data_IF_511789797785
#
_entry.id   IF_511789797785
#
_cell.length_a   1.000
_cell.length_b   1.000
_cell.length_c   1.000
_cell.angle_alpha   90.00
_cell.angle_beta   90.00
_cell.angle_gamma   90.00
#
_symmetry.space_group_name_H-M   'P 1'
#
loop_
_entity.id
_entity.type
_entity.pdbx_description
1 polymer ?
#
# COMPACT_ATOMS: atom_id res chain seq x y z
N UNK A 1 16.37 6.06 13.87
CA UNK A 1 16.12 6.50 15.22
C UNK A 1 14.76 6.43 15.78
N UNK A 2 14.11 5.92 16.54
CA UNK A 2 12.54 5.93 17.21
C UNK A 2 12.78 6.98 18.11
N UNK A 3 11.78 7.81 18.00
CA UNK A 3 10.89 8.81 18.89
C UNK A 3 10.50 7.98 20.66
N UNK A 4 9.86 8.58 21.09
CA UNK A 4 8.93 7.94 22.10
C UNK A 4 8.77 6.46 22.42
N UNK A 5 8.37 6.27 21.06
CA UNK A 5 7.82 4.75 20.68
C UNK A 5 6.45 4.36 20.81
N UNK A 6 5.50 5.74 21.12
CA UNK A 6 3.72 5.72 21.65
C UNK A 6 3.26 5.21 20.24
N UNK A 7 3.85 5.63 19.02
CA UNK A 7 2.86 5.75 17.51
C UNK A 7 3.80 4.61 16.82
N UNK A 8 4.65 3.55 17.14
CA UNK A 8 5.50 2.54 16.51
C UNK A 8 4.85 1.17 17.30
N UNK A 9 4.45 -0.11 16.89
CA UNK A 9 4.49 -0.56 16.70
C UNK A 9 5.18 -1.86 17.15
N UNK A 10 5.45 -2.55 18.18
CA UNK A 10 6.95 -3.34 18.54
C UNK A 10 7.00 -4.52 17.60
N UNK A 11 6.28 -5.44 17.33
CA UNK A 11 5.90 -6.67 16.76
C UNK A 11 6.39 -6.39 14.97
N UNK A 12 5.25 -5.18 14.78
CA UNK A 12 4.74 -5.40 13.07
C UNK A 12 5.86 -4.15 12.68
N UNK A 13 6.10 -2.81 13.40
CA UNK A 13 6.74 -1.60 12.50
C UNK A 13 7.91 -2.11 12.39
N UNK A 14 8.82 -1.44 11.52
CA UNK A 14 10.36 -1.55 10.64
C UNK A 14 11.06 -0.54 11.46
N UNK A 15 11.25 -0.65 13.06
CA UNK A 15 12.06 0.28 14.21
C UNK A 15 13.23 -0.52 14.81
N UNK A 16 13.56 -1.36 14.30
CA UNK A 16 14.53 -2.20 14.50
C UNK A 16 15.87 -2.22 13.27
N UNK A 17 16.57 -1.32 13.42
CA UNK A 17 17.75 -0.83 12.08
C UNK A 17 16.95 -1.16 10.71
N UNK A 18 15.35 -0.88 10.47
CA UNK A 18 14.57 -0.94 9.34
C UNK A 18 13.95 -1.97 9.16
N UNK A 19 14.29 -3.21 10.29
CA UNK A 19 13.81 -4.33 10.18
C UNK A 19 12.30 -4.65 10.51
N UNK A 20 11.60 -6.09 10.95
CA UNK A 20 10.77 -6.28 12.14
C UNK A 20 11.09 -6.99 12.94
N UNK A 21 10.42 -7.00 13.74
CA UNK A 21 10.83 -8.13 14.81
C UNK A 21 10.60 -9.26 14.09
N UNK A 22 9.70 -9.54 13.25
CA UNK A 22 8.94 -11.08 12.29
C UNK A 22 10.14 -10.99 11.78
N UNK A 23 11.01 -10.43 10.98
CA UNK A 23 12.10 -10.54 10.26
C UNK A 23 13.28 -10.94 10.63
N UNK A 24 13.40 -10.59 12.02
CA UNK A 24 14.82 -11.05 12.60
C UNK A 24 14.44 -12.31 13.76
N UNK A 25 13.33 -12.52 13.90
CA UNK A 25 13.03 -13.42 15.35
C UNK A 25 11.25 -14.20 14.86
N UNK A 26 11.32 -15.25 13.46
CA UNK A 26 10.27 -15.30 13.10
C UNK A 26 9.09 -16.43 14.10
N UNK A 27 9.97 -17.36 14.93
CA UNK A 27 9.59 -18.34 15.34
C UNK A 27 9.36 -17.20 16.86
N UNK A 28 9.93 -16.89 17.24
CA UNK A 28 9.46 -15.59 18.28
C UNK A 28 8.31 -15.00 17.84
N UNK A 29 8.64 -14.02 17.16
CA UNK A 29 6.94 -13.86 16.44
C UNK A 29 5.87 -14.83 16.16
N UNK A 30 5.83 -16.00 16.08
CA UNK A 30 4.95 -17.16 15.90
C UNK A 30 4.39 -16.65 17.43
N UNK A 31 5.00 -17.03 17.96
CA UNK A 31 4.57 -17.55 19.56
C UNK A 31 3.85 -16.24 20.46
N UNK A 32 4.09 -15.14 20.25
CA UNK A 32 3.12 -13.70 20.54
C UNK A 32 2.15 -14.31 19.73
N UNK A 33 0.53 -13.75 20.75
CA UNK A 33 -0.37 -13.65 20.40
C UNK A 33 -0.94 -12.66 18.70
N UNK A 34 -1.40 -12.68 18.55
CA UNK A 34 -2.37 -11.66 17.03
C UNK A 34 -2.89 -10.28 18.29
N UNK A 35 -3.21 -10.64 19.14
CA UNK A 35 -3.73 -9.05 19.91
C UNK A 35 -2.48 -8.34 20.31
N UNK A 36 -1.55 -8.75 20.77
CA UNK A 36 0.11 -8.06 21.48
C UNK A 36 0.91 -7.50 20.34
N UNK A 37 0.66 -8.51 19.18
CA UNK A 37 1.24 -8.21 17.81
C UNK A 37 0.84 -7.14 17.14
N UNK A 38 -0.16 -6.84 17.03
CA UNK A 38 -1.30 -5.43 16.58
C UNK A 38 -1.19 -4.32 17.72
N UNK A 39 -0.80 -4.88 18.98
CA UNK A 39 -1.29 -3.33 19.99
C UNK A 39 0.00 -3.29 20.72
N UNK A 40 1.14 -3.84 20.84
CA UNK A 40 2.17 -3.58 21.54
C UNK A 40 2.82 -2.18 21.02
N UNK A 41 3.16 -1.36 21.78
CA UNK A 41 3.96 -0.14 21.34
C UNK A 41 5.08 -0.29 22.03
N UNK A 42 6.44 0.20 21.12
CA UNK A 42 7.56 0.14 21.39
C UNK A 42 7.85 0.72 22.69
N UNK A 43 7.31 2.14 23.08
CA UNK A 43 7.03 2.33 24.70
C UNK A 43 6.85 1.43 25.62
N UNK A 44 5.98 0.78 25.55
CA UNK A 44 5.32 -0.08 26.08
C UNK A 44 6.09 -1.23 26.78
N UNK A 45 6.34 -2.23 25.10
CA UNK A 45 7.53 -3.19 25.38
C UNK A 45 8.51 -3.05 26.14
N UNK A 46 9.24 -2.09 25.81
CA UNK A 46 10.63 -1.50 26.42
C UNK A 46 10.70 -1.11 27.33
N UNK A 47 9.16 -1.10 28.03
CA UNK A 47 9.56 -0.94 29.44
C UNK A 47 9.61 -2.20 30.77
N UNK A 48 10.85 -2.04 31.19
CA UNK A 48 10.98 -3.31 31.97
C UNK A 48 11.41 -4.55 30.99
N UNK A 49 11.57 -4.03 29.99
CA UNK A 49 11.31 -5.63 28.67
C UNK A 49 10.19 -6.50 28.71
N UNK A 50 8.82 -5.76 28.78
CA UNK A 50 7.63 -6.40 29.04
C UNK A 50 7.69 -6.94 27.88
N UNK A 51 7.76 -6.68 26.56
CA UNK A 51 8.02 -7.77 25.26
C UNK A 51 8.21 -9.25 25.59
N UNK A 52 8.84 -9.33 26.44
CA UNK A 52 9.19 -11.08 26.67
C UNK A 52 8.18 -11.19 27.25
N UNK A 53 7.29 -11.15 27.82
CA UNK A 53 6.14 -11.62 28.47
C UNK A 53 4.99 -11.57 27.25
N UNK A 54 4.99 -10.68 26.19
CA UNK A 54 4.67 -11.28 25.01
C UNK A 54 4.39 -12.66 24.33
N UNK A 55 5.60 -13.20 24.59
CA UNK A 55 5.82 -14.72 24.23
C UNK A 55 5.43 -15.62 24.81
N UNK A 56 4.84 -16.87 24.13
CA UNK A 56 3.97 -17.33 24.69
C UNK A 56 4.15 -18.88 24.44
N UNK A 57 4.27 -19.89 24.88
CA UNK A 57 4.72 -21.60 24.31
C UNK A 57 5.75 -21.99 24.86
N UNK A 58 6.21 -23.11 24.77
CA UNK A 58 7.61 -24.03 25.47
C UNK A 58 8.71 -23.59 24.60
N UNK A 59 9.59 -23.30 25.68
CA UNK A 59 10.84 -22.48 25.51
C UNK A 59 12.05 -23.27 24.26
N UNK A 60 12.08 -23.29 23.32
CA UNK A 60 13.46 -24.19 22.67
C UNK A 60 14.05 -23.57 22.80
N UNK A 61 15.23 -24.63 22.31
CA UNK A 61 17.15 -23.54 22.18
C UNK A 61 16.62 -22.41 21.13
N UNK A 62 15.84 -23.21 19.94
CA UNK A 62 15.98 -22.05 18.60
C UNK A 62 15.32 -20.89 19.00
N UNK A 63 14.00 -20.68 19.92
CA UNK A 63 13.17 -19.79 20.71
C UNK A 63 14.24 -18.50 21.32
N UNK A 64 15.36 -19.60 22.44
CA UNK A 64 15.89 -18.49 23.35
C UNK A 64 16.84 -18.16 22.18
N UNK A 65 17.53 -18.73 21.35
CA UNK A 65 18.49 -17.98 20.43
C UNK A 65 18.39 -16.72 19.56
N UNK A 66 16.63 -16.85 19.12
CA UNK A 66 15.98 -15.82 18.32
C UNK A 66 15.83 -14.59 19.02
N UNK A 67 15.18 -15.05 20.56
CA UNK A 67 15.40 -14.15 21.60
C UNK A 67 16.04 -13.50 21.63
N UNK A 68 17.47 -13.89 21.94
CA UNK A 68 18.61 -13.18 21.93
C UNK A 68 19.30 -11.98 21.01
N UNK A 69 18.97 -12.59 19.58
CA UNK A 69 19.21 -11.91 18.30
C UNK A 69 18.72 -10.93 18.29
N UNK A 70 16.94 -10.61 19.05
CA UNK A 70 15.82 -9.37 19.30
C UNK A 70 16.36 -8.35 20.15
N UNK A 71 16.81 -9.31 21.35
CA UNK A 71 17.81 -8.28 22.23
C UNK A 71 18.58 -7.37 22.04
N UNK A 72 19.16 -7.88 21.46
CA UNK A 72 20.58 -7.59 21.03
C UNK A 72 20.35 -6.16 19.74
N UNK A 73 19.16 -6.74 18.76
CA UNK A 73 19.06 -5.63 17.90
C UNK A 73 18.07 -4.86 18.39
N UNK A 74 17.40 -4.72 19.64
CA UNK A 74 16.85 -3.69 20.37
C UNK A 74 17.66 -2.75 21.22
N UNK A 75 18.50 -3.39 21.62
CA UNK A 75 19.22 -2.87 22.40
C UNK A 75 20.40 -1.46 21.78
N UNK A 76 20.74 -1.93 20.55
CA UNK A 76 21.42 -0.68 19.81
C UNK A 76 20.92 0.07 18.88
N UNK A 77 19.69 -0.32 18.66
CA UNK A 77 18.55 0.76 18.51
C UNK A 77 18.77 2.07 19.26
N UNK A 78 19.02 3.42 18.81
CA UNK A 78 19.22 4.69 19.04
C UNK A 78 17.64 5.53 19.33
N UNK A 79 17.09 5.62 20.74
CA UNK A 79 15.79 6.11 20.73
C UNK A 79 16.44 7.63 21.30
N UNK A 80 14.82 8.21 21.08
CA UNK A 80 15.21 9.19 21.94
C UNK A 80 13.79 9.36 22.55
N UNK A 81 14.02 9.74 23.73
CA UNK A 81 12.23 9.50 24.44
C UNK A 81 11.83 11.02 24.58
N UNK A 82 12.51 11.87 24.33
CA UNK A 82 12.34 13.45 24.29
C UNK A 82 11.29 14.08 23.23
N UNK A 83 11.33 13.53 22.34
CA UNK A 83 11.08 13.53 21.07
C UNK A 83 9.69 12.64 20.70
N UNK A 84 8.57 12.61 20.02
CA UNK A 84 7.55 12.04 19.82
C UNK A 84 7.72 11.56 18.64
N UNK A 85 7.09 10.58 18.25
CA UNK A 85 7.47 9.69 17.15
C UNK A 85 6.63 10.15 15.97
N UNK A 86 7.45 10.04 14.46
CA UNK A 86 7.35 10.92 13.22
C UNK A 86 6.40 9.54 12.37
N UNK A 87 5.21 9.72 11.97
CA UNK A 87 4.87 9.52 10.82
C UNK A 87 5.27 9.41 9.51
N UNK A 88 6.84 8.93 8.90
CA UNK A 88 7.20 9.71 7.40
C UNK A 88 5.89 8.69 6.59
N UNK A 89 6.12 9.55 5.75
CA UNK A 89 5.08 9.30 4.60
C UNK A 89 6.50 9.06 3.31
N UNK A 90 6.65 7.72 3.23
CA UNK A 90 7.71 7.45 1.91
C UNK A 90 7.20 8.14 0.42
N UNK A 91 6.03 8.41 0.36
CA UNK A 91 5.80 8.73 -0.98
C UNK A 91 6.15 10.49 -1.57
N UNK A 92 6.83 10.99 -0.31
CA UNK A 92 6.85 12.16 -0.73
C UNK A 92 8.63 12.33 -0.14
N UNK A 93 8.79 12.92 -0.84
CA UNK A 93 10.95 13.72 -0.25
C UNK A 93 10.68 14.00 0.98
N UNK A 94 9.95 14.92 1.22
CA UNK A 94 9.95 15.72 2.57
C UNK A 94 9.42 14.93 3.95
N UNK A 95 9.29 13.57 3.87
CA UNK A 95 8.43 12.33 3.92
C UNK A 95 6.81 13.37 4.68
N UNK A 96 6.13 14.04 4.44
CA UNK A 96 5.14 14.76 4.91
C UNK A 96 3.81 14.23 3.94
N UNK A 97 3.06 13.14 4.45
CA UNK A 97 1.28 13.62 3.67
C UNK A 97 1.00 14.53 3.41
N UNK A 98 0.87 14.55 1.85
CA UNK A 98 0.05 15.64 1.34
C UNK A 98 -1.00 15.13 0.28
N UNK A 99 -2.08 15.64 0.39
CA UNK A 99 -2.82 14.75 -0.71
C UNK A 99 -2.84 14.97 -2.24
N UNK A 100 -1.80 16.56 -2.08
CA UNK A 100 -1.12 16.64 -3.64
C UNK A 100 -0.05 15.87 -4.17
N UNK A 101 0.37 15.32 -3.27
CA UNK A 101 1.59 14.53 -3.51
C UNK A 101 1.34 12.64 -3.82
N UNK A 102 0.20 12.84 -2.98
CA UNK A 102 -0.99 11.33 -3.77
C UNK A 102 -1.65 11.15 -4.67
N UNK A 103 -1.80 12.54 -5.28
CA UNK A 103 -2.68 12.46 -6.82
C UNK A 103 -1.65 12.71 -7.68
N UNK A 104 -0.28 13.22 -7.28
CA UNK A 104 0.93 13.36 -8.52
C UNK A 104 1.24 11.80 -8.35
N UNK A 105 1.22 11.22 -7.48
CA UNK A 105 1.60 9.63 -7.43
C UNK A 105 0.67 8.79 -8.28
N UNK A 106 -0.53 9.01 -7.96
CA UNK A 106 -1.88 8.30 -9.52
C UNK A 106 -1.24 8.68 -10.59
N UNK A 107 -0.43 9.64 -11.16
CA UNK A 107 -0.05 10.09 -12.96
C UNK A 107 0.99 8.78 -12.66
N UNK A 108 1.81 8.90 -12.08
CA UNK A 108 3.10 8.17 -12.01
C UNK A 108 3.09 6.46 -12.48
N UNK A 109 3.91 6.03 -13.49
CA UNK A 109 3.99 4.96 -13.33
C UNK A 109 3.67 3.82 -15.08
N UNK A 110 3.99 2.93 -15.01
CA UNK A 110 3.92 2.31 -16.57
C UNK A 110 1.84 1.97 -17.13
N UNK A 111 1.67 1.55 -15.50
CA UNK A 111 0.25 0.92 -15.76
C UNK A 111 -0.73 2.13 -16.59
N UNK A 112 -0.36 3.44 -16.82
CA UNK A 112 -1.57 4.40 -17.84
C UNK A 112 -0.68 4.13 -19.05
N UNK A 113 -0.04 3.81 -19.69
CA UNK A 113 1.01 3.85 -20.65
C UNK A 113 -0.16 2.36 -21.25
N UNK A 114 0.21 1.03 -20.77
CA UNK A 114 -0.09 0.32 -20.95
C UNK A 114 -1.59 -0.37 -20.88
N UNK A 115 -2.26 0.44 -20.21
CA UNK A 115 -3.71 0.76 -20.28
C UNK A 115 -4.35 0.86 -21.57
N UNK A 116 -3.43 2.37 -21.85
CA UNK A 116 -4.01 3.84 -23.02
C UNK A 116 -3.46 2.63 -24.34
N UNK A 117 -2.13 1.68 -24.59
CA UNK A 117 -1.83 1.36 -25.63
C UNK A 117 -3.07 0.19 -25.87
N UNK A 118 -3.34 -0.72 -24.46
CA UNK A 118 -4.00 -1.78 -24.69
C UNK A 118 -5.51 -1.29 -24.88
N UNK A 119 -6.15 -0.38 -25.54
CA UNK A 119 -7.59 0.23 -25.43
C UNK A 119 -6.98 0.89 -27.20
N UNK A 120 -5.87 1.10 -27.34
CA UNK A 120 -5.82 1.24 -28.94
C UNK A 120 -5.61 2.78 -29.08
N UNK A 121 -5.78 3.74 -27.65
CA UNK A 121 -5.60 5.10 -27.37
C UNK A 121 -3.77 5.39 -27.51
N UNK A 122 -3.93 6.18 -28.69
CA UNK A 122 -1.79 6.65 -29.01
C UNK A 122 -2.55 8.37 -28.36
N UNK A 123 -2.45 8.46 -27.16
CA UNK A 123 -2.18 9.50 -26.10
C UNK A 123 -1.25 9.41 -25.57
N UNK A 124 -0.78 11.02 -25.33
CA UNK A 124 0.60 11.21 -23.94
C UNK A 124 -0.70 10.46 -22.65
N UNK A 125 0.12 10.12 -21.49
CA UNK A 125 -0.45 9.59 -19.96
C UNK A 125 -0.29 10.80 -19.48
N UNK A 126 -1.26 10.31 -17.85
CA UNK A 126 -1.52 11.32 -17.15
C UNK A 126 -0.39 11.66 -16.09
N UNK A 127 0.97 11.70 -16.73
CA UNK A 127 2.19 11.81 -16.24
C UNK A 127 3.05 12.94 -16.87
N UNK A 128 2.67 13.24 -18.29
CA UNK A 128 3.24 14.30 -18.98
C UNK A 128 2.26 15.62 -18.51
N UNK A 129 0.98 15.43 -17.84
CA UNK A 129 0.79 17.03 -16.88
C UNK A 129 1.33 16.92 -15.41
N UNK A 130 1.47 15.90 -14.94
CA UNK A 130 1.37 15.50 -13.30
C UNK A 130 0.24 15.51 -12.68
N UNK A 131 -1.07 16.26 -13.43
CA UNK A 131 -2.18 16.53 -12.68
C UNK A 131 -3.14 15.26 -13.70
N UNK A 132 -4.02 14.25 -13.00
CA UNK A 132 -5.17 13.98 -13.11
C UNK A 132 -5.58 14.76 -13.98
N UNK A 133 -6.93 15.38 -13.19
CA UNK A 133 -7.89 15.63 -13.92
C UNK A 133 -7.94 17.25 -15.30
N UNK A 134 -6.23 17.37 -15.20
CA UNK A 134 -5.85 18.35 -16.62
C UNK A 134 -5.70 17.41 -17.64
N UNK A 135 -4.66 16.31 -17.39
CA UNK A 135 -4.95 15.12 -18.40
C UNK A 135 -5.80 14.78 -19.00
N UNK A 136 -6.98 14.68 -18.02
CA UNK A 136 -8.04 13.48 -18.44
C UNK A 136 -9.41 14.81 -19.13
N UNK A 137 -9.15 16.07 -18.91
CA UNK A 137 -10.12 17.13 -19.95
C UNK A 137 -9.45 17.36 -21.31
N UNK A 138 -8.47 16.89 -21.01
CA UNK A 138 -7.66 17.14 -22.80
C UNK A 138 -8.01 16.02 -23.24
N UNK A 139 -7.70 14.66 -22.59
CA UNK A 139 -7.86 14.06 -23.05
C UNK A 139 -8.80 13.41 -24.22
N UNK A 140 -9.69 13.55 -23.09
CA UNK A 140 -11.51 13.47 -23.60
C UNK A 140 -11.69 14.78 -24.64
N UNK A 141 -11.22 15.46 -24.60
CA UNK A 141 -11.68 16.31 -25.81
C UNK A 141 -11.44 15.67 -27.74
N UNK A 142 -10.34 14.76 -27.38
CA UNK A 142 -9.95 14.21 -28.46
C UNK A 142 -10.61 12.58 -28.38
N UNK A 143 -11.65 12.30 -27.72
CA UNK A 143 -12.57 11.25 -27.67
C UNK A 143 -13.78 11.62 -28.46
N UNK A 144 -13.93 10.63 -29.53
CA UNK A 144 -15.50 10.91 -29.99
C UNK A 144 -16.90 10.77 -28.83
N UNK A 145 -17.62 11.83 -28.96
CA UNK A 145 -18.69 12.36 -27.83
C UNK A 145 -19.22 11.06 -27.52
N UNK A 146 -19.93 9.33 -28.50
CA UNK A 146 -20.32 8.76 -27.74
C UNK A 146 -19.11 7.64 -27.37
N UNK A 147 -18.09 7.52 -27.43
CA UNK A 147 -16.85 7.01 -26.38
C UNK A 147 -16.38 7.55 -25.55
N UNK A 148 -16.74 8.72 -25.13
CA UNK A 148 -16.52 9.33 -23.66
C UNK A 148 -16.54 8.30 -22.64
N UNK A 149 -17.85 8.11 -22.45
CA UNK A 149 -18.63 7.36 -21.59
C UNK A 149 -17.56 5.83 -21.24
N UNK A 150 -17.44 5.17 -22.14
CA UNK A 150 -15.98 3.84 -22.31
C UNK A 150 -14.74 4.63 -21.81
N UNK A 151 -14.34 5.77 -22.38
CA UNK A 151 -13.13 6.28 -21.89
C UNK A 151 -13.22 6.79 -20.23
N UNK A 152 -14.28 7.71 -19.73
CA UNK A 152 -14.14 8.09 -18.76
C UNK A 152 -14.15 7.05 -17.68
N UNK A 153 -15.14 5.84 -18.15
CA UNK A 153 -15.02 4.62 -16.77
C UNK A 153 -13.48 4.04 -16.86
N UNK A 154 -13.09 3.82 -17.71
CA UNK A 154 -11.31 3.40 -17.92
C UNK A 154 -10.72 4.22 -17.41
N UNK A 155 -10.64 5.53 -17.19
CA UNK A 155 -9.57 6.49 -16.44
C UNK A 155 -9.91 6.02 -14.75
N UNK A 156 -11.23 6.12 -14.64
CA UNK A 156 -11.88 6.12 -13.40
C UNK A 156 -10.91 4.53 -12.45
N UNK A 157 -11.64 3.34 -13.14
CA UNK A 157 -11.07 1.94 -13.20
C UNK A 157 -9.90 1.69 -12.96
N UNK A 158 -8.86 2.82 -13.74
CA UNK A 158 -7.33 2.74 -13.62
C UNK A 158 -7.05 3.06 -12.47
N UNK A 159 -7.11 4.91 -12.06
CA UNK A 159 -6.79 5.62 -11.62
C UNK A 159 -7.41 4.67 -9.70
N UNK A 160 -8.65 3.94 -9.76
CA UNK A 160 -9.01 3.50 -8.53
C UNK A 160 -8.09 2.44 -8.56
N UNK A 161 -7.49 1.57 -9.18
CA UNK A 161 -6.81 0.22 -9.17
C UNK A 161 -5.23 0.72 -8.66
N UNK A 162 -4.88 1.79 -9.36
CA UNK A 162 -3.34 2.06 -8.61
C UNK A 162 -3.77 2.63 -7.60
N UNK A 163 -4.56 3.37 -7.06
CA UNK A 163 -4.66 3.84 -5.73
C UNK A 163 -5.16 2.93 -4.53
N UNK A 164 -5.67 1.41 -4.91
CA UNK A 164 -5.84 0.52 -3.93
C UNK A 164 -4.39 0.06 -4.27
N UNK A 165 -3.61 -0.19 -5.03
CA UNK A 165 -2.43 -0.75 -4.50
C UNK A 165 -1.51 -0.25 -4.47
N UNK A 166 -1.33 1.07 -4.41
CA UNK A 166 -0.68 2.05 -3.40
C UNK A 166 -1.03 2.11 -2.07
N UNK A 167 -2.11 1.83 -2.07
CA UNK A 167 -2.92 1.89 -0.26
C UNK A 167 -2.40 0.62 0.27
N UNK A 168 -2.56 -0.43 -0.28
CA UNK A 168 -2.31 -2.04 -0.19
C UNK A 168 -0.61 -2.05 0.27
N UNK A 169 0.31 -1.18 -0.66
CA UNK A 169 1.83 -0.72 0.13
C UNK A 169 1.86 -0.26 0.93
N UNK A 170 1.10 1.14 1.20
CA UNK A 170 1.30 1.84 2.28
C UNK A 170 0.71 0.86 3.77
N UNK A 171 -0.09 0.28 3.71
CA UNK A 171 -0.95 -0.57 4.89
C UNK A 171 0.20 -2.39 4.62
N UNK A 172 1.05 -2.65 4.13
CA UNK A 172 1.68 -3.84 3.66
C UNK A 172 0.61 -4.89 3.62
N UNK A 173 -0.39 -4.72 3.27
CA UNK A 173 -1.19 -5.64 3.02
C UNK A 173 -0.78 -6.99 1.49
N UNK A 174 0.25 -7.84 1.87
CA UNK A 174 0.92 -8.75 0.65
C UNK A 174 -0.13 -9.32 -0.10
N UNK A 175 -1.50 -9.86 0.17
CA UNK A 175 -2.61 -10.48 -0.33
C UNK A 175 -2.98 -9.61 -1.62
N UNK A 176 -3.13 -8.42 -1.37
CA UNK A 176 -3.86 -7.29 -2.28
C UNK A 176 -2.26 -6.65 -3.14
N UNK A 177 -0.95 -6.58 -2.72
CA UNK A 177 -0.04 -6.29 -3.75
C UNK A 177 -0.06 -7.29 -5.52
N UNK A 178 -0.57 -6.44 -6.43
CA UNK A 178 -0.57 -7.25 -7.74
C UNK A 178 0.85 -6.59 -8.86
N UNK A 179 1.33 -6.92 -9.19
CA UNK A 179 2.15 -6.43 -10.40
C UNK A 179 1.43 -5.58 -11.69
N UNK A 180 2.10 -5.22 -12.15
CA UNK A 180 1.69 -3.89 -13.26
C UNK A 180 0.80 -4.73 -14.46
N UNK A 181 1.14 -6.12 -14.28
CA UNK A 181 0.82 -6.60 -15.39
C UNK A 181 -0.65 -7.35 -15.10
N UNK A 182 -0.75 -7.98 -13.85
CA UNK A 182 -2.20 -8.15 -13.30
C UNK A 182 -2.85 -7.03 -13.01
N UNK A 183 -2.44 -6.07 -12.85
CA UNK A 183 -3.24 -4.73 -12.90
C UNK A 183 -3.95 -4.41 -13.90
N UNK A 184 -2.69 -4.64 -14.97
CA UNK A 184 -3.19 -3.81 -16.24
C UNK A 184 -4.41 -5.12 -17.20
N UNK A 185 -4.57 -6.27 -16.42
CA UNK A 185 -5.29 -7.45 -16.80
C UNK A 185 -6.52 -7.20 -16.18
N UNK A 186 -6.63 -6.96 -14.74
CA UNK A 186 -7.87 -6.85 -14.31
C UNK A 186 -8.80 -5.42 -14.73
N UNK A 187 -7.93 -4.32 -14.65
CA UNK A 187 -8.68 -3.12 -15.16
C UNK A 187 -9.10 -3.52 -17.06
N UNK A 188 -8.51 -4.48 -17.82
CA UNK A 188 -9.13 -4.55 -19.09
C UNK A 188 -10.00 -5.79 -18.96
N UNK A 189 -10.44 -7.03 -17.91
CA UNK A 189 -11.36 -8.02 -17.71
C UNK A 189 -12.52 -7.18 -17.02
N UNK A 190 -12.14 -6.07 -16.24
CA UNK A 190 -13.23 -5.44 -15.39
C UNK A 190 -13.95 -4.43 -16.76
N UNK A 191 -13.04 -3.85 -17.42
CA UNK A 191 -13.78 -3.00 -18.19
C UNK A 191 -14.48 -3.80 -19.64
N UNK A 192 -13.68 -4.68 -19.83
CA UNK A 192 -14.60 -6.32 -20.86
C UNK A 192 -16.21 -6.65 -19.89
N UNK A 193 -15.80 -7.21 -18.83
CA UNK A 193 -17.07 -7.31 -17.81
C UNK A 193 -18.39 -5.90 -18.40
N UNK A 194 -17.65 -4.69 -17.55
CA UNK A 194 -18.68 -3.37 -17.91
C UNK A 194 -19.04 -3.32 -19.11
N UNK A 195 -18.98 -3.56 -20.22
CA UNK A 195 -19.52 -3.58 -21.59
C UNK A 195 -19.98 -4.59 -21.89
N UNK A 196 -20.10 -5.63 -21.36
CA UNK A 196 -21.13 -6.63 -21.55
C UNK A 196 -22.14 -6.55 -20.85
N UNK A 197 -22.18 -6.46 -19.17
CA UNK A 197 -23.47 -6.12 -18.71
C UNK A 197 -23.94 -5.07 -19.23
N UNK A 198 -23.36 -3.92 -19.75
CA UNK A 198 -24.25 -2.57 -20.29
C UNK A 198 -25.12 -2.68 -21.63
N UNK A 199 -24.15 -3.90 -22.35
CA UNK A 199 -24.88 -3.95 -23.78
C UNK A 199 -26.18 -5.06 -23.08
N UNK A 200 -26.26 -6.12 -21.84
CA UNK A 200 -27.19 -6.84 -21.81
C UNK A 200 -28.56 -6.36 -21.22
N UNK A 201 -28.25 -5.02 -20.23
CA UNK A 201 -29.33 -3.99 -19.94
C UNK A 201 -30.01 -3.72 -20.99
N UNK A 202 -29.28 -3.09 -22.10
CA UNK A 202 -29.82 -2.16 -23.04
C UNK A 202 -30.85 -2.93 -24.02
N UNK A 203 -30.44 -4.58 -24.05
CA UNK A 203 -31.24 -5.40 -24.73
C UNK A 203 -32.67 -5.59 -24.48
N UNK A 204 -32.57 -5.87 -23.06
CA UNK A 204 -33.62 -6.14 -22.03
C UNK A 204 -34.63 -4.85 -22.16
N UNK A 205 -33.91 -3.32 -22.04
CA UNK A 205 -35.04 -2.73 -22.02
C UNK A 205 -35.57 -2.16 -23.61
N UNK A 206 -34.99 -2.95 -25.01
CA UNK A 206 -35.31 -2.66 -26.25
C UNK A 206 -36.42 -3.54 -26.34
N UNK A 207 -37.18 -4.65 -25.47
CA UNK A 207 -37.90 -6.03 -25.55
C UNK A 207 -39.20 -5.48 -24.97
N UNK A 208 -39.36 -4.52 -24.25
CA UNK A 208 -40.72 -3.84 -23.63
C UNK A 208 -41.46 -2.75 -24.63
#
# INVERSE_FOLDING_TARGET
>A
MVGDGRLTYFWRDRWIGGYTAEELAPEVFAMVATRRKNTRLVAEALQGDAWIDDISGAMTEELWRQCLVLWEAVEDVERDVSTPDRILWKGAESGIYSAKCTYEMLCQGSVWCRVLHSAGLRMADPGSTGNLQRWWTEARKRVRKFDRKRFDSMVISTAWTIWKQRNARAFRNNREQKTVDQMVTQIRDDFHMWERARRGVRLDVARE
#
